data_IF_637960311520
#
_entry.id   IF_637960311520
#
_cell.length_a   1.000
_cell.length_b   1.000
_cell.length_c   1.000
_cell.angle_alpha   90.00
_cell.angle_beta   90.00
_cell.angle_gamma   90.00
#
_symmetry.space_group_name_H-M   'P 1'
#
loop_
_entity.id
_entity.type
_entity.pdbx_description
1 polymer ?
#
# COMPACT_ATOMS: atom_id res chain seq x y z
N UNK A 1 -76.83 -10.59 19.64
CA UNK A 1 -75.62 -10.85 20.05
C UNK A 1 -74.29 -10.15 19.46
N UNK A 2 -73.96 -9.21 19.78
CA UNK A 2 -72.67 -8.82 20.65
C UNK A 2 -71.16 -9.43 19.84
N UNK A 3 -70.64 -8.67 19.56
CA UNK A 3 -69.33 -8.71 19.34
C UNK A 3 -68.66 -8.68 20.31
N UNK A 4 -67.30 -9.34 20.58
CA UNK A 4 -66.34 -9.67 21.68
C UNK A 4 -64.97 -8.89 21.06
N UNK A 5 -64.71 -7.65 20.95
CA UNK A 5 -63.32 -7.13 20.75
C UNK A 5 -62.16 -7.75 22.12
N UNK A 6 -61.32 -8.13 21.53
CA UNK A 6 -59.78 -8.28 22.36
C UNK A 6 -59.61 -7.05 22.32
N UNK A 7 -59.60 -6.68 23.53
CA UNK A 7 -58.09 -5.21 23.27
C UNK A 7 -56.84 -6.38 23.94
N UNK A 8 -56.02 -5.87 22.88
CA UNK A 8 -54.12 -5.94 23.23
C UNK A 8 -54.02 -4.68 24.66
N UNK A 9 -53.71 -4.97 25.86
CA UNK A 9 -53.27 -3.93 26.48
C UNK A 9 -51.44 -3.59 26.26
N UNK A 10 -51.39 -2.23 26.07
CA UNK A 10 -50.50 -1.56 25.58
C UNK A 10 -49.41 -1.83 26.52
N UNK A 11 -49.29 -3.11 27.57
CA UNK A 11 -48.02 -3.35 28.49
C UNK A 11 -47.76 -5.02 27.78
N UNK A 12 -48.56 -5.21 26.92
CA UNK A 12 -47.65 -6.76 26.10
C UNK A 12 -46.64 -5.74 24.97
N UNK A 13 -47.09 -4.23 24.30
CA UNK A 13 -46.19 -3.48 23.12
C UNK A 13 -44.77 -3.48 24.08
N UNK A 14 -44.95 -2.83 25.48
CA UNK A 14 -43.80 -2.34 26.06
C UNK A 14 -42.45 -3.85 26.56
N UNK A 15 -43.24 -5.08 26.44
CA UNK A 15 -42.74 -6.28 26.59
C UNK A 15 -41.46 -6.76 25.51
N UNK A 16 -41.67 -6.14 24.55
CA UNK A 16 -41.37 -7.12 23.51
C UNK A 16 -39.79 -5.93 23.40
N UNK A 17 -39.19 -5.00 24.08
CA UNK A 17 -38.05 -4.51 23.24
C UNK A 17 -36.78 -4.85 23.94
N UNK A 18 -36.56 -6.16 24.70
CA UNK A 18 -34.89 -6.66 25.02
C UNK A 18 -34.53 -7.91 24.60
N UNK A 19 -34.72 -7.93 23.19
CA UNK A 19 -33.40 -8.56 23.18
C UNK A 19 -33.75 -9.47 21.42
N UNK A 20 -32.71 -8.45 20.74
CA UNK A 20 -31.89 -8.84 19.36
C UNK A 20 -31.20 -7.48 19.09
N UNK A 21 -30.18 -7.17 19.41
CA UNK A 21 -28.86 -6.09 18.21
C UNK A 21 -28.91 -6.86 17.00
N UNK A 22 -29.85 -5.68 16.01
CA UNK A 22 -29.10 -6.89 15.04
C UNK A 22 -27.76 -6.63 14.36
N UNK A 23 -27.49 -7.97 13.59
CA UNK A 23 -25.93 -7.91 13.52
C UNK A 23 -25.42 -6.58 12.51
N UNK A 24 -24.52 -5.46 12.56
CA UNK A 24 -24.10 -4.97 12.15
C UNK A 24 -23.72 -5.00 10.37
N UNK A 25 -23.74 -4.48 9.53
CA UNK A 25 -24.08 -4.78 8.26
C UNK A 25 -22.12 -4.86 7.88
N UNK A 26 -21.82 -5.58 7.06
CA UNK A 26 -20.66 -6.33 6.57
C UNK A 26 -19.67 -4.95 5.91
N UNK A 27 -20.19 -3.92 6.56
CA UNK A 27 -18.84 -2.26 5.68
C UNK A 27 -18.36 -2.29 6.44
N UNK A 28 -18.19 -2.45 7.53
CA UNK A 28 -16.83 -2.46 8.92
C UNK A 28 -15.41 -3.76 8.40
N UNK A 29 -15.87 -4.72 8.33
CA UNK A 29 -15.13 -5.48 7.54
C UNK A 29 -13.97 -5.38 6.06
N UNK A 30 -15.46 -4.40 5.39
CA UNK A 30 -14.47 -4.30 4.06
C UNK A 30 -13.19 -3.17 4.23
N UNK A 31 -13.36 -2.32 4.72
CA UNK A 31 -12.34 -0.69 5.62
C UNK A 31 -11.44 -1.61 6.10
N UNK A 32 -11.25 -2.33 6.66
CA UNK A 32 -9.92 -3.19 7.54
C UNK A 32 -9.23 -3.89 6.18
N UNK A 33 -9.41 -4.31 4.90
CA UNK A 33 -9.05 -5.41 3.83
C UNK A 33 -8.25 -4.00 3.09
N UNK A 34 -8.37 -2.72 3.07
CA UNK A 34 -8.08 -1.71 2.03
C UNK A 34 -6.31 -1.21 2.23
N UNK A 35 -6.39 -1.10 4.17
CA UNK A 35 -5.75 -0.85 4.45
C UNK A 35 -4.59 -1.96 4.90
N UNK A 36 -5.05 -3.24 5.23
CA UNK A 36 -4.30 -4.38 4.94
C UNK A 36 -3.57 -5.36 3.72
N UNK A 37 -4.64 -4.99 2.73
CA UNK A 37 -4.31 -5.88 1.14
C UNK A 37 -2.44 -4.99 1.02
N UNK A 38 -2.12 -3.55 1.36
CA UNK A 38 -1.53 -2.66 0.75
C UNK A 38 -0.06 -3.08 1.49
N UNK A 39 -0.27 -3.66 2.96
CA UNK A 39 0.83 -4.05 3.64
C UNK A 39 0.91 -5.61 3.57
N UNK A 40 0.30 -6.45 3.22
CA UNK A 40 -0.25 -7.48 3.54
C UNK A 40 0.51 -8.46 2.36
N UNK A 41 1.36 -8.51 1.48
CA UNK A 41 1.66 -9.59 0.00
C UNK A 41 3.00 -9.96 0.48
N UNK A 42 3.66 -10.06 1.59
CA UNK A 42 4.99 -10.31 1.86
C UNK A 42 4.81 -11.41 2.93
N UNK A 43 3.69 -12.20 2.95
CA UNK A 43 3.49 -13.87 4.09
C UNK A 43 3.35 -14.92 3.50
N UNK A 44 4.89 -15.53 2.75
CA UNK A 44 4.56 -16.67 2.32
C UNK A 44 3.68 -17.15 3.24
N UNK A 45 2.67 -18.61 2.64
CA UNK A 45 2.37 -19.54 3.42
C UNK A 45 3.39 -20.07 4.09
N UNK A 46 3.36 -19.74 5.48
CA UNK A 46 3.77 -20.88 6.68
C UNK A 46 3.27 -22.23 6.81
N UNK A 47 4.56 -23.12 6.15
CA UNK A 47 3.95 -24.51 5.70
C UNK A 47 4.47 -25.34 7.27
N UNK A 48 3.62 -25.71 7.90
CA UNK A 48 3.25 -26.43 9.14
C UNK A 48 4.45 -27.48 8.97
N UNK A 49 5.52 -27.89 9.68
CA UNK A 49 6.52 -28.70 9.29
C UNK A 49 5.58 -29.93 9.70
N UNK A 50 5.44 -30.83 8.53
CA UNK A 50 5.68 -32.41 8.19
C UNK A 50 6.43 -33.16 8.95
N UNK A 51 6.11 -33.66 10.33
CA UNK A 51 6.46 -34.60 11.15
C UNK A 51 7.18 -35.65 10.81
N UNK A 52 8.52 -35.80 10.13
CA UNK A 52 9.01 -37.09 9.54
C UNK A 52 9.81 -37.40 10.51
N UNK A 53 9.43 -38.82 11.48
CA UNK A 53 10.22 -39.29 12.69
C UNK A 53 11.48 -39.68 11.75
N UNK A 54 12.42 -39.49 12.70
CA UNK A 54 13.12 -40.08 12.69
C UNK A 54 14.12 -40.60 13.65
N UNK A 55 13.74 -41.81 14.22
CA UNK A 55 13.89 -42.85 15.68
C UNK A 55 15.99 -42.84 15.14
N UNK A 56 16.60 -42.01 16.09
CA UNK A 56 17.81 -42.58 16.50
C UNK A 56 17.91 -42.97 17.87
N UNK A 57 18.03 -43.69 18.58
CA UNK A 57 18.93 -43.69 20.00
C UNK A 57 20.16 -43.45 20.30
N UNK A 58 21.08 -43.06 20.73
CA UNK A 58 20.80 -43.63 23.14
C UNK A 58 22.23 -42.58 23.77
N UNK A 59 21.60 -42.37 24.45
CA UNK A 59 22.17 -42.39 26.26
C UNK A 59 23.54 -41.60 26.47
N UNK A 60 23.23 -40.55 27.59
CA UNK A 60 23.99 -40.41 28.58
C UNK A 60 25.29 -39.57 28.45
N UNK A 61 25.55 -38.82 29.47
CA UNK A 61 25.07 -38.51 30.79
C UNK A 61 25.43 -37.05 31.48
N UNK A 62 24.81 -36.41 32.67
CA UNK A 62 25.23 -35.69 33.57
C UNK A 62 25.09 -34.07 33.82
N UNK A 63 24.63 -33.28 34.52
CA UNK A 63 24.55 -32.63 35.44
C UNK A 63 25.24 -31.19 35.52
N UNK A 64 25.51 -30.57 35.71
CA UNK A 64 24.92 -29.07 36.96
C UNK A 64 24.41 -28.00 36.24
N UNK A 65 23.11 -27.08 36.93
CA UNK A 65 23.21 -26.97 38.24
C UNK A 65 23.03 -25.04 38.37
N UNK A 66 22.08 -24.52 37.99
CA UNK A 66 22.26 -23.09 38.49
C UNK A 66 20.66 -22.76 38.30
N UNK A 67 20.19 -22.30 39.59
CA UNK A 67 18.60 -20.94 39.19
C UNK A 67 19.20 -20.09 39.45
N UNK A 68 18.82 -19.26 38.41
CA UNK A 68 18.70 -17.76 38.80
C UNK A 68 17.78 -17.38 39.03
N UNK A 69 17.74 -16.63 40.26
CA UNK A 69 16.46 -15.61 40.45
C UNK A 69 16.37 -14.11 40.48
N UNK A 70 15.74 -14.28 39.49
CA UNK A 70 15.74 -12.79 38.68
C UNK A 70 14.72 -11.90 40.04
N UNK A 71 15.44 -11.25 40.72
CA UNK A 71 14.36 -10.20 41.25
C UNK A 71 14.13 -9.31 40.69
N UNK A 72 12.51 -8.94 40.57
CA UNK A 72 11.73 -8.23 39.68
C UNK A 72 11.82 -6.55 40.40
N UNK A 73 12.40 -5.99 39.75
CA UNK A 73 12.57 -4.62 40.04
C UNK A 73 11.71 -4.28 38.92
N UNK A 74 10.50 -3.69 39.86
CA UNK A 74 9.49 -3.14 39.05
C UNK A 74 9.98 -1.71 38.78
N UNK A 75 10.37 -1.16 37.55
CA UNK A 75 10.42 0.08 37.11
C UNK A 75 9.15 1.03 36.90
N UNK A 76 8.61 1.47 37.71
CA UNK A 76 7.04 2.21 36.47
C UNK A 76 7.21 2.38 35.43
N UNK A 77 7.11 2.01 34.71
CA UNK A 77 6.93 1.84 32.95
C UNK A 77 6.66 3.05 33.05
N UNK A 78 7.12 4.11 32.43
CA UNK A 78 6.68 5.45 32.51
C UNK A 78 5.75 5.18 30.52
N UNK A 79 4.26 5.40 30.59
CA UNK A 79 3.69 5.16 29.31
C UNK A 79 4.17 6.39 28.89
N UNK A 80 5.20 6.41 27.99
CA UNK A 80 5.54 7.57 27.17
C UNK A 80 4.87 6.79 25.79
N UNK A 81 3.65 7.84 25.37
CA UNK A 81 3.49 7.35 23.95
C UNK A 81 4.34 7.94 22.77
N UNK A 82 5.03 7.27 22.66
CA UNK A 82 6.01 7.58 21.99
C UNK A 82 5.35 7.59 20.28
N UNK A 83 5.21 9.08 20.08
CA UNK A 83 4.32 9.40 18.97
C UNK A 83 5.45 8.36 17.96
N UNK A 84 4.85 7.63 16.50
CA UNK A 84 5.75 6.78 15.62
C UNK A 84 6.69 8.02 15.03
N UNK A 85 7.87 7.46 14.89
CA UNK A 85 8.71 8.24 14.07
C UNK A 85 8.85 8.42 12.66
N UNK A 86 7.78 9.13 12.83
CA UNK A 86 6.90 9.21 11.25
C UNK A 86 7.73 10.49 10.17
N UNK A 87 7.62 9.76 9.18
CA UNK A 87 8.71 11.15 7.89
C UNK A 87 7.31 12.25 7.95
N UNK A 88 8.41 13.46 7.55
CA UNK A 88 7.62 14.98 7.68
C UNK A 88 7.10 14.49 5.86
N UNK A 89 5.46 15.63 6.19
CA UNK A 89 4.98 15.52 5.27
C UNK A 89 5.77 16.06 3.67
N UNK A 90 4.95 15.77 2.68
CA UNK A 90 5.57 16.67 1.22
C UNK A 90 5.07 18.22 1.41
N UNK A 91 5.83 18.96 0.24
CA UNK A 91 5.34 20.32 0.32
C UNK A 91 4.44 20.53 -0.51
N UNK A 92 2.98 20.31 0.07
CA UNK A 92 2.33 20.60 -1.53
C UNK A 92 0.80 22.14 -1.06
N UNK A 93 0.64 22.27 -1.71
CA UNK A 93 -0.22 23.68 -1.78
C UNK A 93 -1.22 22.56 -1.34
N UNK A 94 -1.82 23.06 -0.37
CA UNK A 94 -3.56 22.21 0.67
C UNK A 94 -3.86 23.02 0.46
N UNK A 95 -4.04 24.44 -0.10
CA UNK A 95 -4.64 26.02 -0.15
C UNK A 95 -5.62 25.43 -1.79
N UNK A 96 -4.93 25.03 -2.74
CA UNK A 96 -5.01 24.84 -4.34
C UNK A 96 -6.59 24.01 -3.93
N UNK A 97 -7.58 24.69 -4.93
CA UNK A 97 -9.22 23.95 -5.42
C UNK A 97 -8.71 23.47 -6.83
N UNK A 98 -7.59 23.58 -7.54
CA UNK A 98 -7.58 23.44 -9.05
C UNK A 98 -7.77 21.95 -9.19
N UNK A 99 -9.03 21.99 -10.11
CA UNK A 99 -9.16 20.60 -10.45
C UNK A 99 -7.78 20.06 -11.79
N UNK A 100 -7.20 18.66 -11.48
CA UNK A 100 -6.47 18.05 -11.65
C UNK A 100 -6.68 17.79 -13.54
N UNK A 101 -7.99 17.66 -13.91
CA UNK A 101 -8.01 17.41 -15.38
C UNK A 101 -7.45 17.89 -16.68
N UNK A 102 -7.24 19.37 -16.12
CA UNK A 102 -6.68 19.99 -17.26
C UNK A 102 -5.00 19.72 -17.39
N UNK A 103 -4.80 19.66 -16.56
CA UNK A 103 -3.47 19.23 -16.12
C UNK A 103 -2.77 17.53 -16.68
N UNK A 104 -3.87 16.78 -16.41
CA UNK A 104 -3.34 15.86 -16.53
C UNK A 104 -3.55 15.24 -18.21
N UNK A 105 -4.73 15.70 -18.64
CA UNK A 105 -4.97 15.56 -20.25
C UNK A 105 -3.77 16.27 -20.91
N UNK A 106 -3.68 17.08 -20.77
CA UNK A 106 -2.14 18.09 -21.36
C UNK A 106 -1.17 17.30 -21.36
N UNK A 107 -0.67 16.95 -19.80
CA UNK A 107 0.80 15.97 -19.84
C UNK A 107 0.46 14.47 -20.24
N UNK A 108 -0.62 13.73 -20.41
CA UNK A 108 -0.99 12.49 -21.37
C UNK A 108 -0.55 13.37 -22.55
N UNK A 109 -0.95 14.15 -23.31
CA UNK A 109 -0.95 14.20 -24.77
C UNK A 109 0.56 14.77 -24.96
N UNK A 110 0.98 15.50 -24.17
CA UNK A 110 3.08 15.48 -24.27
C UNK A 110 3.62 14.06 -24.29
N UNK A 111 3.40 13.74 -22.98
CA UNK A 111 3.84 11.94 -22.94
C UNK A 111 3.27 10.88 -24.48
N UNK A 112 2.39 10.76 -24.84
CA UNK A 112 1.74 9.79 -26.17
C UNK A 112 3.02 10.62 -27.41
N UNK A 113 3.04 11.58 -27.36
CA UNK A 113 4.10 12.28 -28.63
C UNK A 113 5.58 11.63 -27.97
N UNK A 114 5.98 11.89 -26.60
CA UNK A 114 7.40 10.98 -26.86
C UNK A 114 7.93 9.82 -27.63
N UNK A 115 9.16 9.90 -28.20
CA UNK A 115 10.07 8.21 -28.61
C UNK A 115 10.81 8.67 -26.94
N UNK A 116 10.90 7.35 -26.54
CA UNK A 116 11.59 6.69 -25.63
C UNK A 116 12.25 5.60 -26.10
N UNK A 117 13.50 5.01 -25.60
CA UNK A 117 14.43 4.03 -25.97
C UNK A 117 13.44 2.72 -25.40
N UNK A 118 13.37 1.81 -26.41
CA UNK A 118 12.70 0.47 -25.96
C UNK A 118 13.68 -0.31 -25.04
N UNK A 119 12.90 -0.42 -23.99
CA UNK A 119 14.09 -0.95 -22.93
C UNK A 119 13.88 -2.48 -23.54
N UNK A 120 14.48 -3.42 -23.62
CA UNK A 120 14.51 -5.14 -23.85
C UNK A 120 14.94 -6.22 -23.20
N UNK A 121 14.33 -7.26 -23.47
CA UNK A 121 14.63 -8.57 -22.49
C UNK A 121 13.24 -8.83 -22.23
N UNK A 122 13.59 -9.98 -21.25
CA UNK A 122 12.17 -11.03 -20.97
C UNK A 122 12.20 -10.28 -19.92
N UNK A 123 12.38 -9.91 -19.36
CA UNK A 123 12.25 -9.59 -17.44
C UNK A 123 11.60 -8.00 -17.67
N UNK A 124 10.06 -7.71 -17.06
CA UNK A 124 10.14 -6.34 -16.35
C UNK A 124 10.99 -6.83 -14.99
N UNK A 125 11.65 -5.83 -14.82
CA UNK A 125 12.23 -5.28 -13.65
C UNK A 125 11.83 -3.78 -12.65
N UNK A 126 11.16 -4.18 -11.71
CA UNK A 126 11.20 -2.84 -10.86
C UNK A 126 11.77 -3.01 -9.60
N UNK A 127 11.97 -1.24 -9.16
CA UNK A 127 12.77 -1.24 -7.86
C UNK A 127 11.66 -0.35 -6.81
N UNK A 128 11.33 -0.77 -6.48
CA UNK A 128 10.29 0.57 -5.20
C UNK A 128 10.76 0.34 -3.82
N UNK A 129 10.74 1.65 -3.33
CA UNK A 129 11.02 1.85 -1.90
C UNK A 129 9.55 2.07 -1.02
N UNK A 130 9.43 1.14 0.08
CA UNK A 130 8.12 1.39 0.82
C UNK A 130 8.03 1.93 2.37
N UNK A 131 7.52 2.58 2.82
CA UNK A 131 7.35 3.08 3.87
C UNK A 131 5.88 3.00 4.53
N UNK A 132 5.68 2.39 5.89
CA UNK A 132 4.10 2.56 5.93
C UNK A 132 4.32 1.84 7.46
N UNK A 133 3.19 2.56 8.24
CA UNK A 133 2.72 2.16 9.79
C UNK A 133 2.09 0.42 9.48
N UNK A 134 2.75 -0.28 10.17
CA UNK A 134 1.70 -1.35 10.87
C UNK A 134 0.61 -0.81 11.55
N UNK A 135 -0.05 -1.31 11.27
CA UNK A 135 -1.64 -1.43 11.98
C UNK A 135 -2.00 -2.65 12.23
N UNK A 136 -1.60 -3.24 13.49
CA UNK A 136 -1.91 -4.84 14.19
C UNK A 136 -2.37 -4.71 15.70
N UNK A 137 -3.16 -5.17 15.89
CA UNK A 137 -3.64 -5.51 17.67
C UNK A 137 -2.99 -5.57 18.53
N UNK A 138 -3.29 -4.03 19.28
CA UNK A 138 -2.56 -4.34 20.78
C UNK A 138 -1.23 -3.71 21.23
N UNK A 139 -0.29 -4.41 20.40
CA UNK A 139 1.29 -4.93 20.50
C UNK A 139 1.99 -4.70 19.23
N UNK A 140 1.42 -4.17 18.17
CA UNK A 140 3.27 -4.28 17.08
C UNK A 140 3.18 -2.35 16.91
N UNK A 141 3.12 -1.46 17.51
CA UNK A 141 3.33 -0.29 16.97
C UNK A 141 4.41 -0.18 15.90
N UNK A 142 4.55 -0.87 14.77
CA UNK A 142 5.64 -1.28 13.34
C UNK A 142 5.60 -0.09 12.48
N UNK A 143 7.00 -0.06 11.88
CA UNK A 143 7.24 0.29 10.87
C UNK A 143 7.78 -0.12 10.00
N UNK A 144 6.93 -0.47 8.69
CA UNK A 144 7.44 -1.38 7.78
C UNK A 144 8.02 -0.53 6.65
N UNK A 145 9.56 -0.98 6.38
CA UNK A 145 10.08 -0.09 5.73
C UNK A 145 11.05 -0.97 4.86
N UNK A 146 10.83 -1.20 3.53
CA UNK A 146 11.80 -1.91 2.74
C UNK A 146 12.32 -1.70 1.07
N UNK A 147 13.36 -1.77 0.62
CA UNK A 147 13.32 -1.85 -0.92
C UNK A 147 12.74 -3.42 -1.63
N UNK A 148 12.20 -3.20 -2.70
CA UNK A 148 11.83 -4.01 -3.13
C UNK A 148 12.60 -4.28 -4.37
N UNK A 149 12.72 -5.26 -5.17
CA UNK A 149 13.72 -5.74 -6.24
C UNK A 149 12.30 -6.50 -6.87
N UNK A 150 11.92 -6.77 -7.89
CA UNK A 150 11.06 -7.51 -8.78
C UNK A 150 11.52 -8.07 -10.31
N UNK A 151 11.67 -8.92 -10.43
CA UNK A 151 11.90 -9.25 -11.78
C UNK A 151 11.43 -10.40 -12.22
N UNK A 152 10.18 -10.14 -13.20
CA UNK A 152 9.58 -11.29 -13.90
C UNK A 152 9.06 -11.02 -15.03
N UNK A 153 8.55 -12.18 -15.81
CA UNK A 153 8.40 -12.64 -17.29
C UNK A 153 6.47 -12.88 -16.98
N UNK A 154 6.60 -12.56 -18.86
CA UNK A 154 4.73 -13.45 -18.78
C UNK A 154 4.71 -14.72 -18.91
N UNK A 155 5.29 -15.88 -18.41
CA UNK A 155 4.87 -17.01 -18.22
C UNK A 155 4.88 -17.02 -16.54
N UNK A 156 4.67 -15.56 -16.07
CA UNK A 156 4.33 -15.64 -14.72
C UNK A 156 5.50 -16.29 -13.53
N UNK A 157 6.78 -16.61 -14.00
CA UNK A 157 7.65 -16.87 -13.15
C UNK A 157 8.36 -15.60 -12.87
N UNK A 158 9.20 -15.36 -11.45
CA UNK A 158 9.51 -14.18 -10.92
C UNK A 158 10.83 -14.50 -10.13
N UNK A 159 11.75 -12.99 -9.60
CA UNK A 159 12.70 -13.36 -8.71
C UNK A 159 12.31 -12.05 -8.09
N UNK A 160 12.40 -12.28 -6.88
CA UNK A 160 12.05 -11.05 -5.72
C UNK A 160 13.04 -10.97 -4.94
N UNK A 161 13.38 -9.88 -4.69
CA UNK A 161 14.26 -9.35 -3.19
C UNK A 161 13.45 -8.26 -2.36
N UNK A 162 13.25 -8.36 -1.41
CA UNK A 162 12.85 -7.40 -0.23
C UNK A 162 14.07 -7.01 0.87
N UNK A 163 14.75 -6.38 0.63
CA UNK A 163 15.19 -5.39 1.48
C UNK A 163 14.80 -4.71 2.56
N UNK A 164 14.48 -5.25 4.18
CA UNK A 164 14.14 -4.16 5.42
C UNK A 164 15.12 -3.24 5.32
N UNK A 165 14.25 -1.85 5.14
CA UNK A 165 15.14 -0.75 5.55
C UNK A 165 15.06 -0.57 7.10
N UNK A 166 16.34 0.37 7.91
CA UNK A 166 16.17 1.10 9.04
C UNK A 166 15.04 1.88 8.58
N UNK A 167 14.54 2.38 10.26
CA UNK A 167 13.23 3.20 9.90
C UNK A 167 13.69 4.09 9.66
N UNK A 168 12.66 5.41 8.89
CA UNK A 168 13.21 7.06 7.88
C UNK A 168 13.33 7.44 10.27
N UNK A 169 14.48 8.41 9.54
CA UNK A 169 14.51 9.65 11.00
C UNK A 169 13.25 10.50 10.66
N UNK A 170 12.61 10.88 11.66
CA UNK A 170 11.45 11.41 12.18
C UNK A 170 11.26 12.62 11.43
N UNK A 171 10.23 13.58 11.32
CA UNK A 171 10.27 14.63 10.33
C UNK A 171 11.03 14.82 9.19
N UNK A 172 11.68 13.83 8.46
CA UNK A 172 12.53 14.09 7.57
C UNK A 172 11.68 13.85 6.44
N UNK A 173 11.71 14.93 4.96
CA UNK A 173 11.04 14.94 3.91
C UNK A 173 11.43 14.08 3.18
N UNK A 174 13.27 13.89 2.70
CA UNK A 174 13.52 13.04 2.18
C UNK A 174 13.80 11.42 2.92
N UNK A 175 14.28 10.32 1.67
CA UNK A 175 14.28 9.29 2.30
C UNK A 175 15.87 9.47 2.31
N UNK A 176 16.65 8.27 2.99
CA UNK A 176 17.59 8.87 3.53
C UNK A 176 18.35 7.03 2.30
N UNK A 177 17.46 5.96 2.10
CA UNK A 177 18.11 4.78 1.60
C UNK A 177 17.66 4.71 0.08
N UNK A 178 18.03 5.72 -0.34
CA UNK A 178 17.05 6.07 -1.88
C UNK A 178 18.07 5.17 -2.99
N UNK A 179 19.28 5.80 -2.29
CA UNK A 179 20.86 5.92 -3.52
C UNK A 179 21.75 4.42 -3.15
N UNK A 180 21.51 4.24 -1.34
CA UNK A 180 22.63 3.06 -1.14
C UNK A 180 21.85 2.99 -0.20
N UNK A 181 21.80 1.19 0.04
CA UNK A 181 21.37 0.48 0.87
C UNK A 181 22.37 0.19 2.17
N UNK A 182 21.61 -0.18 3.24
CA UNK A 182 22.12 0.25 4.48
C UNK A 182 22.81 -1.10 4.83
N UNK A 183 23.47 -1.76 3.91
CA UNK A 183 23.98 -3.40 3.72
C UNK A 183 22.92 -4.85 4.35
N UNK A 184 23.47 -5.69 3.32
CA UNK A 184 22.49 -7.20 3.51
C UNK A 184 21.16 -7.51 2.60
N UNK A 185 21.08 -7.33 1.99
CA UNK A 185 19.97 -7.93 0.92
C UNK A 185 19.32 -9.21 1.02
N UNK A 186 18.07 -8.63 1.45
CA UNK A 186 17.42 -10.28 1.96
C UNK A 186 17.67 -11.48 0.94
N UNK A 187 17.73 -12.57 1.09
CA UNK A 187 17.61 -14.20 0.10
C UNK A 187 16.70 -13.85 -0.90
N UNK A 188 16.77 -14.09 -2.52
CA UNK A 188 15.66 -14.25 -3.24
C UNK A 188 15.21 -14.71 -3.01
N UNK A 189 13.89 -14.60 -3.36
CA UNK A 189 12.50 -15.50 -3.11
C UNK A 189 12.32 -15.85 -4.63
N UNK A 190 12.27 -17.20 -5.27
CA UNK A 190 12.22 -17.64 -6.03
C UNK A 190 10.50 -18.66 -6.38
N UNK A 191 10.00 -17.73 -7.72
CA UNK A 191 8.98 -17.96 -8.15
C UNK A 191 8.74 -18.75 -9.39
N UNK A 192 8.28 -20.44 -9.69
CA UNK A 192 8.43 -20.81 -10.65
C UNK A 192 7.50 -20.41 -11.53
N UNK A 193 7.37 -20.68 -12.80
CA UNK A 193 6.39 -20.48 -14.47
C UNK A 193 4.75 -20.63 -13.59
N UNK A 194 3.85 -19.57 -13.76
CA UNK A 194 2.85 -20.41 -13.47
C UNK A 194 2.39 -19.65 -12.09
N UNK A 195 3.28 -19.13 -11.17
CA UNK A 195 3.01 -18.91 -10.00
C UNK A 195 3.11 -17.48 -9.46
N UNK A 196 4.08 -16.62 -9.81
CA UNK A 196 3.68 -15.05 -9.87
C UNK A 196 2.48 -14.45 -9.97
N UNK A 197 1.71 -13.71 -9.46
CA UNK A 197 0.46 -13.19 -9.77
C UNK A 197 0.90 -11.70 -9.81
N UNK A 198 0.91 -10.78 -10.99
CA UNK A 198 1.04 -9.59 -10.85
C UNK A 198 -0.23 -9.39 -10.88
N UNK A 199 -0.43 -7.83 -10.68
CA UNK A 199 -1.57 -6.98 -10.59
C UNK A 199 -2.76 -7.39 -11.85
N UNK A 200 -2.35 -7.51 -12.87
CA UNK A 200 -3.05 -7.56 -14.00
C UNK A 200 -2.73 -8.58 -14.70
N UNK A 201 -3.38 -9.70 -14.99
CA UNK A 201 -3.43 -10.84 -16.15
C UNK A 201 -2.39 -10.75 -17.34
N UNK A 202 -3.06 -9.76 -17.92
CA UNK A 202 -1.73 -9.04 -19.01
C UNK A 202 -0.93 -7.94 -18.87
N UNK A 203 -0.89 -7.09 -20.00
CA UNK A 203 0.05 -5.92 -20.22
C UNK A 203 -0.85 -4.90 -19.65
N UNK A 204 -0.46 -3.80 -19.02
CA UNK A 204 -1.64 -2.69 -19.26
C UNK A 204 -2.07 -1.90 -20.14
N UNK A 205 -3.65 -1.40 -20.27
CA UNK A 205 -4.21 -1.11 -21.38
C UNK A 205 -3.21 0.36 -22.10
N UNK A 206 -3.42 0.50 -23.42
CA UNK A 206 -2.57 1.35 -23.65
C UNK A 206 -3.99 2.69 -24.42
N UNK A 207 -5.08 2.57 -23.86
CA UNK A 207 -6.36 3.46 -23.65
C UNK A 207 -6.75 3.92 -22.56
N UNK A 208 -7.37 4.64 -22.25
CA UNK A 208 -8.05 5.45 -20.69
C UNK A 208 -8.88 4.19 -20.83
N UNK A 209 -10.24 3.83 -21.65
CA UNK A 209 -11.15 2.65 -21.20
C UNK A 209 -10.62 1.23 -21.05
N UNK A 210 -9.74 1.17 -21.52
CA UNK A 210 -9.22 -0.32 -21.60
C UNK A 210 -8.22 -0.45 -20.12
N UNK A 211 -7.22 0.75 -19.91
CA UNK A 211 -7.27 0.43 -18.05
C UNK A 211 -7.89 0.34 -16.97
N UNK A 212 -8.99 2.05 -17.38
CA UNK A 212 -9.96 1.90 -16.34
C UNK A 212 -10.76 0.32 -16.40
N UNK A 213 -11.08 -0.37 -17.19
CA UNK A 213 -11.67 -1.50 -17.11
C UNK A 213 -11.03 -2.73 -16.48
N UNK A 214 -9.60 -2.87 -16.79
CA UNK A 214 -8.38 -3.56 -15.99
C UNK A 214 -8.37 -3.39 -14.53
N UNK A 215 -8.80 -2.28 -14.21
CA UNK A 215 -8.40 -1.87 -12.82
C UNK A 215 -9.43 -1.76 -11.78
N UNK A 216 -10.61 -2.03 -13.16
CA UNK A 216 -11.76 -1.67 -12.01
C UNK A 216 -12.60 -3.70 -11.91
N UNK A 217 -11.65 -4.31 -12.59
CA UNK A 217 -12.27 -5.96 -12.76
C UNK A 217 -12.21 -6.13 -11.60
N UNK A 218 -13.92 -6.66 -10.89
CA UNK A 218 -14.80 -7.27 -10.34
C UNK A 218 -15.43 -6.48 -9.54
N UNK A 219 -14.98 -5.42 -9.49
CA UNK A 219 -15.83 -3.90 -8.81
C UNK A 219 -16.15 -2.57 -9.19
N UNK A 220 -17.42 -2.62 -10.09
CA UNK A 220 -17.67 -1.24 -10.65
C UNK A 220 -17.48 -0.30 -9.98
N UNK A 221 -17.75 1.19 -10.51
CA UNK A 221 -17.63 2.45 -9.56
C UNK A 221 -16.57 2.63 -8.58
N UNK A 222 -14.97 2.06 -8.56
CA UNK A 222 -14.30 2.53 -7.17
C UNK A 222 -14.05 3.43 -6.93
N UNK A 223 -14.70 4.22 -6.23
CA UNK A 223 -14.14 5.46 -5.48
C UNK A 223 -12.68 6.14 -5.63
N UNK A 224 -12.75 7.40 -5.96
CA UNK A 224 -11.56 7.68 -6.19
C UNK A 224 -10.06 7.20 -5.69
N UNK A 225 -10.21 7.60 -4.85
CA UNK A 225 -8.79 7.19 -3.98
C UNK A 225 -8.39 5.60 -4.65
N UNK A 226 -9.27 4.71 -4.51
CA UNK A 226 -9.06 3.02 -4.75
C UNK A 226 -8.35 3.26 -6.52
N UNK A 227 -9.09 4.20 -7.36
CA UNK A 227 -8.25 4.51 -8.74
C UNK A 227 -7.01 4.49 -9.04
N UNK A 228 -6.85 5.62 -7.89
CA UNK A 228 -5.43 6.28 -7.73
C UNK A 228 -4.67 4.86 -7.23
N UNK A 229 -4.91 4.70 -6.24
CA UNK A 229 -3.59 3.80 -5.71
C UNK A 229 -3.75 2.46 -6.50
N UNK A 230 -4.78 1.50 -6.89
CA UNK A 230 -4.56 0.63 -8.31
C UNK A 230 -3.73 1.47 -9.18
N UNK A 231 -3.85 2.47 -9.62
CA UNK A 231 -3.10 2.85 -10.68
C UNK A 231 -2.00 2.95 -10.34
N UNK A 232 -1.40 3.72 -9.26
CA UNK A 232 0.13 3.44 -8.68
C UNK A 232 0.58 2.06 -8.57
N UNK A 233 -0.16 1.40 -8.14
CA UNK A 233 -0.36 -0.18 -7.96
C UNK A 233 0.93 -0.77 -9.14
N UNK A 234 0.31 -0.21 -10.44
CA UNK A 234 1.01 -0.38 -11.67
C UNK A 234 2.42 -0.78 -11.64
N UNK A 235 2.80 0.97 -11.29
CA UNK A 235 4.26 0.85 -10.78
C UNK A 235 4.92 0.36 -10.23
N UNK A 236 4.50 -0.47 -9.62
CA UNK A 236 5.10 -1.83 -8.82
C UNK A 236 5.22 -3.18 -9.73
N UNK A 237 4.34 -3.39 -10.60
CA UNK A 237 4.97 -4.66 -11.40
C UNK A 237 4.86 -4.42 -12.60
N UNK A 238 5.22 -3.24 -13.73
CA UNK A 238 5.07 -2.74 -14.86
C UNK A 238 5.68 -1.65 -15.35
N UNK A 239 6.77 -2.07 -16.38
CA UNK A 239 7.19 -0.61 -17.29
C UNK A 239 6.09 -0.31 -18.53
N UNK A 240 5.77 0.80 -18.19
CA UNK A 240 4.88 1.64 -18.50
C UNK A 240 5.40 2.05 -20.12
N UNK A 241 5.32 1.69 -20.79
CA UNK A 241 5.39 2.78 -22.27
C UNK A 241 4.91 4.11 -22.61
N UNK A 242 5.24 5.05 -23.19
CA UNK A 242 4.19 5.94 -23.40
C UNK A 242 3.02 6.01 -23.00
N UNK A 243 2.63 5.39 -24.51
CA UNK A 243 0.94 5.09 -24.75
C UNK A 243 0.53 4.67 -23.50
N UNK A 244 0.95 3.48 -22.74
CA UNK A 244 0.45 3.23 -21.27
C UNK A 244 0.41 4.07 -19.99
N UNK A 245 1.42 5.12 -20.33
CA UNK A 245 1.47 5.96 -19.47
C UNK A 245 0.54 7.22 -19.43
N UNK A 246 0.23 7.65 -20.93
CA UNK A 246 -0.61 8.56 -21.40
C UNK A 246 -2.17 7.96 -20.99
N UNK A 247 -2.46 6.70 -21.16
CA UNK A 247 -3.84 6.01 -21.05
C UNK A 247 -4.01 6.30 -19.46
N UNK A 248 -2.85 6.21 -18.54
CA UNK A 248 -3.03 6.22 -16.97
C UNK A 248 -3.27 7.13 -16.40
N UNK A 249 -2.51 8.54 -16.97
CA UNK A 249 -2.86 10.18 -16.85
C UNK A 249 -4.41 10.54 -17.55
N UNK A 250 -4.70 10.44 -18.61
CA UNK A 250 -5.92 10.10 -18.81
C UNK A 250 -7.26 9.59 -18.43
N UNK A 251 -7.34 8.40 -18.08
CA UNK A 251 -8.01 7.65 -16.59
C UNK A 251 -8.05 8.53 -15.39
N UNK A 252 -7.25 8.80 -14.70
CA UNK A 252 -6.80 9.84 -13.65
C UNK A 252 -7.75 11.23 -13.49
N UNK A 253 -7.53 11.87 -15.30
CA UNK A 253 -8.10 13.05 -15.14
C UNK A 253 -9.94 13.00 -15.10
N UNK A 254 -9.88 11.91 -15.75
CA UNK A 254 -11.66 11.05 -16.06
C UNK A 254 -12.28 10.92 -13.97
N UNK A 255 -11.10 10.75 -13.42
CA UNK A 255 -11.55 10.44 -12.25
C UNK A 255 -11.76 11.67 -11.36
N UNK A 256 -13.02 12.16 -10.74
CA UNK A 256 -13.38 13.03 -10.22
C UNK A 256 -12.69 13.14 -8.70
N UNK A 257 -12.53 14.21 -7.90
CA UNK A 257 -11.82 14.91 -6.96
C UNK A 257 -10.76 14.95 -7.18
N UNK A 258 -10.00 14.96 -7.94
CA UNK A 258 -8.35 15.08 -8.19
C UNK A 258 -7.86 16.80 -8.11
N UNK A 259 -7.34 17.07 -7.37
CA UNK A 259 -7.06 18.39 -7.36
C UNK A 259 -5.27 18.76 -7.76
N UNK A 260 -5.14 19.36 -8.32
CA UNK A 260 -3.60 19.65 -8.63
C UNK A 260 -3.37 20.80 -7.70
N UNK A 261 -1.55 20.30 -7.23
CA UNK A 261 -1.37 20.70 -6.05
C UNK A 261 -0.38 21.80 -5.88
N UNK A 262 -0.08 22.10 -7.60
CA UNK A 262 1.24 22.48 -7.79
C UNK A 262 2.77 21.73 -7.91
N UNK A 263 3.98 21.92 -7.89
CA UNK A 263 4.96 20.93 -7.93
C UNK A 263 5.79 20.75 -6.46
N UNK A 264 6.46 19.47 -6.39
CA UNK A 264 7.71 19.46 -5.31
C UNK A 264 8.42 18.61 -5.57
N UNK A 265 9.33 18.31 -4.93
CA UNK A 265 10.57 17.28 -4.64
C UNK A 265 9.23 15.88 -3.93
N UNK A 266 9.77 14.96 -4.71
CA UNK A 266 9.46 13.62 -4.65
C UNK A 266 10.56 13.22 -2.86
N UNK A 267 10.34 12.01 -2.33
CA UNK A 267 11.27 11.12 -1.30
C UNK A 267 12.39 10.96 -1.38
N UNK A 268 12.75 10.94 -2.83
CA UNK A 268 14.22 10.76 -3.72
C UNK A 268 14.60 11.81 -3.82
N UNK A 269 13.95 13.36 -3.74
CA UNK A 269 14.47 14.32 -4.21
C UNK A 269 14.30 14.72 -5.91
N UNK A 270 13.33 13.81 -6.74
CA UNK A 270 13.04 14.29 -7.78
C UNK A 270 12.05 15.23 -8.01
N UNK A 271 12.19 16.06 -8.61
CA UNK A 271 11.02 17.31 -8.95
C UNK A 271 9.97 16.73 -9.69
N UNK A 272 8.39 17.08 -9.57
CA UNK A 272 7.62 16.93 -10.14
C UNK A 272 6.18 17.77 -9.52
N UNK A 273 4.89 17.00 -10.64
CA UNK A 273 3.80 17.56 -10.48
C UNK A 273 3.14 16.81 -9.53
N UNK A 274 2.25 17.56 -8.71
CA UNK A 274 1.64 17.12 -7.59
C UNK A 274 -0.11 17.03 -7.89
N UNK A 275 -0.50 15.98 -7.96
CA UNK A 275 -2.08 15.53 -7.57
C UNK A 275 -2.53 14.77 -6.45
N UNK A 276 -3.67 15.00 -5.87
CA UNK A 276 -3.87 14.83 -4.68
C UNK A 276 -5.45 14.34 -4.79
N UNK A 277 -5.92 13.50 -4.49
CA UNK A 277 -7.54 13.02 -3.43
C UNK A 277 -7.43 12.91 -2.63
N UNK A 278 -8.63 13.33 -2.32
CA UNK A 278 -8.98 13.08 -0.62
C UNK A 278 -10.32 12.20 -0.61
N UNK A 279 -10.00 11.31 0.71
CA UNK A 279 -11.12 10.27 0.80
C UNK A 279 -11.83 10.33 1.97
N UNK A 280 -13.06 10.49 1.32
CA UNK A 280 -13.88 10.70 2.68
C UNK A 280 -14.17 9.97 3.57
N UNK A 281 -14.32 8.65 3.14
CA UNK A 281 -14.39 6.77 4.32
C UNK A 281 -13.23 6.93 5.53
N UNK A 282 -11.85 6.82 4.61
CA UNK A 282 -10.69 7.15 5.48
C UNK A 282 -10.02 8.00 5.99
N UNK A 283 -10.53 9.47 5.76
CA UNK A 283 -10.06 10.71 6.10
C UNK A 283 -8.30 10.87 5.73
N UNK A 284 -8.12 10.16 4.46
CA UNK A 284 -6.63 9.85 3.89
C UNK A 284 -6.74 11.50 2.51
N UNK A 285 -5.37 11.72 2.43
CA UNK A 285 -5.02 12.20 1.32
C UNK A 285 -4.15 11.45 0.96
N UNK A 286 -4.67 10.82 -0.39
CA UNK A 286 -3.58 10.23 -1.73
C UNK A 286 -2.96 11.11 -2.68
N UNK A 287 -1.70 11.13 -2.52
CA UNK A 287 -0.80 12.50 -2.97
C UNK A 287 0.14 11.71 -3.89
N UNK A 288 -0.02 11.73 -5.20
CA UNK A 288 1.18 11.50 -6.35
C UNK A 288 1.72 12.64 -6.41
N UNK A 289 3.14 12.32 -6.85
CA UNK A 289 4.03 13.03 -8.12
C UNK A 289 4.42 12.54 -9.23
N UNK A 290 3.77 13.08 -10.11
CA UNK A 290 4.41 12.86 -11.76
C UNK A 290 5.67 14.21 -12.41
N UNK A 291 6.81 13.14 -13.00
CA UNK A 291 7.79 13.62 -13.79
C UNK A 291 7.13 14.35 -14.53
N UNK A 292 7.20 15.97 -14.96
CA UNK A 292 6.24 16.72 -15.69
C UNK A 292 6.85 16.20 -17.39
N UNK A 293 8.17 15.41 -17.63
CA UNK A 293 8.45 15.65 -19.23
C UNK A 293 8.21 13.88 -19.59
N UNK A 294 8.41 13.24 -18.63
CA UNK A 294 8.12 11.73 -18.77
C UNK A 294 6.47 11.15 -18.21
N UNK A 295 5.90 11.67 -17.53
CA UNK A 295 4.43 10.81 -17.35
C UNK A 295 4.91 10.11 -16.38
N UNK A 296 6.19 9.86 -16.15
CA UNK A 296 5.83 8.80 -14.80
C UNK A 296 5.84 8.91 -13.41
N UNK A 297 4.94 8.35 -12.90
CA UNK A 297 4.80 8.10 -11.52
C UNK A 297 5.74 8.05 -10.72
N UNK A 298 6.62 9.06 -9.56
CA UNK A 298 7.65 9.10 -9.45
C UNK A 298 7.37 8.60 -7.65
N UNK A 299 6.21 8.97 -6.86
CA UNK A 299 5.81 8.45 -6.23
C UNK A 299 4.00 8.52 -5.28
N UNK A 300 4.05 7.88 -4.49
CA UNK A 300 2.61 7.84 -4.14
C UNK A 300 2.74 8.27 -2.74
N UNK A 301 1.89 9.08 -1.78
CA UNK A 301 1.95 9.52 -0.68
C UNK A 301 0.82 9.29 0.28
N UNK A 302 0.64 8.51 1.62
CA UNK A 302 -0.37 8.95 2.19
C UNK A 302 -0.41 9.55 3.99
N UNK A 303 -1.45 10.51 3.36
CA UNK A 303 -1.28 11.56 4.74
C UNK A 303 -2.56 11.74 5.60
N UNK A 304 -2.86 11.22 6.59
CA UNK A 304 -4.23 11.62 7.75
C UNK A 304 -4.38 12.84 7.40
N UNK A 305 -5.90 13.42 6.94
CA UNK A 305 -6.85 14.60 6.97
C UNK A 305 -6.90 14.87 8.41
N UNK A 306 -7.59 14.03 9.08
CA UNK A 306 -7.50 14.26 10.92
C UNK A 306 -7.01 13.03 11.68
N UNK A 307 -7.23 13.33 12.75
CA UNK A 307 -6.58 12.14 13.70
C UNK A 307 -7.32 11.29 14.22
N UNK A 308 -6.49 10.37 14.29
CA UNK A 308 -7.09 8.75 13.98
C UNK A 308 -6.76 7.80 14.85
N UNK A 309 -7.04 6.92 15.55
CA UNK A 309 -6.06 6.05 16.59
C UNK A 309 -4.38 5.89 16.60
N UNK A 310 -4.80 7.80 17.84
CA UNK A 310 -3.79 7.98 18.00
C UNK A 310 -2.72 8.54 17.18
N UNK A 311 -2.98 8.15 15.84
CA UNK A 311 -2.42 9.46 15.01
C UNK A 311 -2.73 10.74 14.57
N UNK A 312 -1.71 11.79 14.52
CA UNK A 312 -2.32 12.97 14.95
C UNK A 312 -3.11 13.25 13.42
N UNK A 313 -3.66 14.29 12.85
CA UNK A 313 -3.94 14.84 11.41
C UNK A 313 -2.68 15.20 10.58
N UNK A 314 -2.28 15.19 9.72
CA UNK A 314 -1.42 15.98 8.60
C UNK A 314 -0.11 14.65 9.01
N UNK A 315 -0.33 13.55 9.89
CA UNK A 315 1.12 12.29 9.47
C UNK A 315 0.91 11.95 8.54
N UNK A 316 1.99 11.26 7.94
CA UNK A 316 2.25 9.95 6.94
C UNK A 316 2.01 9.18 7.06
N UNK A 317 1.53 8.46 6.87
CA UNK A 317 1.13 7.01 7.07
C UNK A 317 1.71 6.07 5.85
N UNK A 318 2.02 6.07 5.07
CA UNK A 318 2.58 4.91 3.86
C UNK A 318 3.20 6.51 3.15
N UNK A 319 3.89 5.32 1.92
CA UNK A 319 4.51 6.19 0.93
C UNK A 319 5.12 4.87 0.11
N UNK A 320 5.27 5.43 -1.18
CA UNK A 320 5.76 4.76 -2.32
C UNK A 320 6.77 5.24 -3.23
N UNK A 321 7.85 4.85 -3.46
CA UNK A 321 8.96 5.75 -3.82
C UNK A 321 9.39 4.41 -4.99
N UNK A 322 8.62 5.09 -6.96
CA UNK A 322 9.12 4.43 -7.95
C UNK A 322 10.54 4.59 -8.46
N UNK A 323 11.73 4.08 -8.02
CA UNK A 323 13.09 4.40 -8.42
C UNK A 323 13.59 3.59 -9.45
N UNK A 324 13.33 2.48 -10.00
CA UNK A 324 13.44 2.10 -11.51
C UNK A 324 13.01 1.26 -11.76
N UNK A 325 12.57 0.80 -13.54
CA UNK A 325 12.23 0.33 -13.99
C UNK A 325 12.64 0.07 -15.60
N UNK A 326 12.98 -1.14 -15.92
CA UNK A 326 12.98 -1.17 -17.13
C UNK A 326 12.89 -2.77 -17.69
N UNK A 327 12.70 -3.21 -18.55
CA UNK A 327 13.18 -4.26 -19.29
C UNK A 327 14.40 -5.17 -19.35
N UNK A 328 15.12 -5.97 -18.83
CA UNK A 328 16.28 -6.68 -18.63
C UNK A 328 16.32 -8.22 -19.52
N UNK A 329 17.69 -8.54 -18.89
CA UNK A 329 17.76 -10.30 -20.03
C UNK A 329 18.49 -11.00 -19.37
N UNK A 330 18.48 -10.33 -17.58
CA UNK A 330 18.81 -11.46 -16.56
C UNK A 330 17.96 -11.05 -15.41
N UNK A 331 17.58 -12.25 -14.81
CA UNK A 331 17.37 -11.35 -12.81
C UNK A 331 18.57 -11.33 -12.55
N UNK A 332 18.55 -10.05 -11.48
CA UNK A 332 19.64 -9.99 -10.79
C UNK A 332 20.63 -11.09 -10.05
#
# INVERSE_FOLDING_TARGET
>A
MRRRKSHITDEEIMGMVRAQRPPQPARERSEMLTSRAIVRYAETPRREPFQLQLRTTLKWATRTGAALVVVGLLLPSANATASPATPGPLSIDNTSTTPADEYLLDLAKRVEQRSEPTSTGPYTYTRVQVWGLETGDEQSDGVNARDQRLWWRTDRSAVSIDTPLPPQPPGRRRAEWTQALPEKAANPVLNPPGTFSPLLAGLPGRTRETMREQLERGQRNLPAEQIVRRAAQLCEYYVLDPAQRAAQLRMLADTPGLIFRGRTDDRAGRAGAVVSVDSDGDHLRDILVFDDATGELLSLERVTLKARDGVPANTVIAYFIFLEHSRVDRAG
#
